data_IF_382758970530
#
_entry.id   IF_382758970530
#
_cell.length_a   1.000
_cell.length_b   1.000
_cell.length_c   1.000
_cell.angle_alpha   90.00
_cell.angle_beta   90.00
_cell.angle_gamma   90.00
#
_symmetry.space_group_name_H-M   'P 1'
#
loop_
_entity.id
_entity.type
_entity.pdbx_description
1 polymer ?
#
# COMPACT_ATOMS: atom_id res chain seq x y z
N UNK A 1 32.61 -45.58 92.67
CA UNK A 1 33.04 -43.59 91.85
C UNK A 1 32.81 -43.93 90.31
N UNK A 2 31.96 -44.06 89.65
CA UNK A 2 31.95 -44.48 88.03
C UNK A 2 31.83 -43.35 87.69
N UNK A 3 33.13 -42.98 86.93
CA UNK A 3 33.68 -42.17 86.27
C UNK A 3 32.91 -42.26 85.04
N UNK A 4 32.32 -40.90 84.19
CA UNK A 4 31.81 -40.55 82.78
C UNK A 4 32.53 -40.42 81.70
N UNK A 5 33.14 -41.46 80.95
CA UNK A 5 34.13 -41.04 79.66
C UNK A 5 33.39 -39.97 78.61
N UNK A 6 33.73 -38.98 78.60
CA UNK A 6 33.29 -38.20 77.77
C UNK A 6 33.51 -37.91 76.39
N UNK A 7 31.99 -38.24 75.46
CA UNK A 7 32.53 -38.55 74.17
C UNK A 7 32.70 -37.00 73.41
N UNK A 8 34.30 -37.30 72.18
CA UNK A 8 35.06 -36.40 72.14
C UNK A 8 34.83 -36.29 70.76
N UNK A 9 33.56 -37.28 69.89
CA UNK A 9 33.22 -36.97 68.83
C UNK A 9 31.89 -35.87 68.79
N UNK A 10 31.24 -35.31 69.67
CA UNK A 10 30.04 -34.30 69.45
C UNK A 10 30.84 -32.90 69.05
N UNK A 11 32.03 -32.93 69.86
CA UNK A 11 32.57 -31.05 69.59
C UNK A 11 33.08 -31.20 68.20
N UNK A 12 33.12 -32.21 67.02
CA UNK A 12 33.82 -32.54 65.88
C UNK A 12 32.54 -32.23 65.05
N UNK A 13 31.94 -32.86 65.39
CA UNK A 13 30.36 -32.71 64.61
C UNK A 13 29.85 -31.47 64.55
N UNK A 14 29.91 -31.10 66.09
CA UNK A 14 29.49 -29.81 65.75
C UNK A 14 30.00 -28.37 65.33
N UNK A 15 31.35 -28.79 65.10
CA UNK A 15 32.63 -28.18 64.36
C UNK A 15 32.18 -28.19 62.83
N UNK A 16 32.15 -29.35 62.07
CA UNK A 16 31.70 -29.48 60.82
C UNK A 16 30.44 -28.65 60.66
N UNK A 17 29.06 -28.69 61.35
CA UNK A 17 27.87 -28.36 60.79
C UNK A 17 27.73 -26.54 61.17
N UNK A 18 28.48 -25.78 61.93
CA UNK A 18 29.02 -24.94 61.65
C UNK A 18 30.14 -24.71 60.21
N UNK A 19 30.92 -24.88 59.97
CA UNK A 19 31.64 -24.83 58.76
C UNK A 19 30.63 -24.75 57.70
N UNK A 20 29.68 -25.95 57.62
CA UNK A 20 28.75 -26.05 56.54
C UNK A 20 27.82 -25.01 56.80
N UNK A 21 26.85 -24.61 57.61
CA UNK A 21 26.12 -23.32 57.45
C UNK A 21 26.71 -21.94 57.09
N UNK A 22 28.09 -21.84 57.84
CA UNK A 22 28.60 -20.86 57.15
C UNK A 22 29.07 -20.85 55.26
N UNK A 23 29.36 -21.76 54.77
CA UNK A 23 29.39 -21.91 53.51
C UNK A 23 28.46 -21.69 52.77
N UNK A 24 27.03 -22.07 52.94
CA UNK A 24 25.85 -22.14 52.62
C UNK A 24 25.42 -20.69 52.78
N UNK A 25 25.76 -20.07 53.35
CA UNK A 25 25.49 -18.59 53.86
C UNK A 25 26.18 -17.92 52.96
N UNK A 26 27.37 -17.76 52.52
CA UNK A 26 28.45 -17.03 51.97
C UNK A 26 27.74 -17.67 50.35
N UNK A 27 27.26 -18.68 49.78
CA UNK A 27 27.30 -18.96 48.48
C UNK A 27 26.04 -18.37 48.24
N UNK A 28 24.61 -18.00 49.13
CA UNK A 28 23.49 -17.91 49.27
C UNK A 28 23.38 -16.35 49.03
N UNK A 29 24.22 -15.22 49.92
CA UNK A 29 24.50 -14.04 49.19
C UNK A 29 25.43 -13.62 48.34
N UNK A 30 25.96 -14.51 47.04
CA UNK A 30 26.54 -14.12 45.81
C UNK A 30 25.42 -13.79 45.09
N UNK A 31 25.42 -12.47 44.40
CA UNK A 31 23.97 -12.06 43.61
C UNK A 31 24.09 -12.98 42.15
N UNK A 32 22.96 -13.60 42.16
CA UNK A 32 22.90 -14.19 41.10
C UNK A 32 22.87 -13.37 39.72
N UNK A 33 24.12 -13.36 38.86
CA UNK A 33 23.94 -12.05 37.64
C UNK A 33 23.11 -13.08 36.53
N UNK A 34 21.56 -12.95 37.14
CA UNK A 34 20.37 -12.94 36.16
C UNK A 34 20.24 -11.68 34.74
N UNK A 35 21.26 -11.57 34.19
CA UNK A 35 21.13 -10.85 32.61
C UNK A 35 20.27 -11.44 31.59
N UNK A 36 19.50 -10.51 31.54
CA UNK A 36 18.39 -10.51 30.10
C UNK A 36 19.36 -10.56 29.07
N UNK A 37 19.47 -11.52 28.41
CA UNK A 37 19.93 -11.67 27.07
C UNK A 37 18.83 -10.81 26.00
N UNK A 38 19.66 -9.47 26.16
CA UNK A 38 19.47 -9.07 24.73
C UNK A 38 20.51 -9.23 23.77
N UNK A 39 20.15 -9.53 22.76
CA UNK A 39 21.04 -9.80 21.55
C UNK A 39 22.30 -9.24 21.46
N UNK A 40 23.44 -8.95 21.56
CA UNK A 40 24.35 -8.04 21.92
C UNK A 40 25.16 -8.04 20.58
N UNK A 41 24.84 -8.54 19.42
CA UNK A 41 25.22 -8.64 18.21
C UNK A 41 24.78 -9.31 17.31
N UNK A 42 24.31 -9.06 16.14
CA UNK A 42 23.86 -9.06 14.74
C UNK A 42 25.20 -10.24 14.28
N UNK A 43 24.89 -11.93 13.43
CA UNK A 43 25.99 -12.48 12.82
C UNK A 43 26.78 -11.88 12.06
N UNK A 44 27.97 -11.47 11.56
CA UNK A 44 28.44 -11.58 10.83
C UNK A 44 28.67 -12.67 9.64
N UNK A 45 28.22 -12.60 8.37
CA UNK A 45 28.29 -14.29 7.86
C UNK A 45 30.26 -14.36 7.61
N UNK A 46 30.46 -15.73 7.38
CA UNK A 46 31.93 -16.26 7.10
C UNK A 46 32.21 -15.72 5.61
N UNK A 47 33.23 -15.22 5.28
CA UNK A 47 34.24 -14.67 3.76
C UNK A 47 33.55 -15.63 2.65
N UNK A 48 33.08 -15.31 1.77
CA UNK A 48 32.88 -16.77 0.26
C UNK A 48 33.55 -17.49 -0.10
N UNK A 49 33.87 -18.52 0.26
CA UNK A 49 35.16 -19.01 -0.91
C UNK A 49 35.04 -18.69 -2.60
N UNK A 50 36.42 -18.20 -2.57
CA UNK A 50 36.77 -17.32 -3.77
C UNK A 50 37.50 -18.30 -4.36
N UNK A 51 36.88 -18.73 -5.98
CA UNK A 51 36.97 -19.26 -6.89
C UNK A 51 38.26 -19.06 -7.67
N UNK A 52 38.86 -20.00 -8.12
CA UNK A 52 40.37 -19.23 -8.14
C UNK A 52 40.02 -18.28 -9.97
N UNK A 53 41.35 -17.89 -10.22
CA UNK A 53 41.23 -17.05 -11.12
C UNK A 53 40.86 -17.36 -12.48
N UNK A 54 41.88 -18.90 -12.57
CA UNK A 54 41.22 -20.13 -13.69
C UNK A 54 40.03 -20.39 -14.02
N UNK A 55 39.39 -20.80 -12.92
CA UNK A 55 37.64 -20.95 -12.92
C UNK A 55 37.29 -19.82 -13.16
N UNK A 56 37.42 -18.77 -13.25
CA UNK A 56 37.13 -17.60 -13.30
C UNK A 56 36.25 -17.29 -15.04
N UNK A 57 38.15 -17.44 -15.90
CA UNK A 57 38.31 -17.06 -17.14
C UNK A 57 37.68 -17.86 -17.50
N UNK A 58 37.42 -19.46 -16.89
CA UNK A 58 36.64 -20.49 -18.08
C UNK A 58 35.51 -19.97 -18.44
N UNK A 59 34.63 -19.64 -16.85
CA UNK A 59 33.44 -19.02 -16.81
C UNK A 59 33.35 -17.99 -18.00
N UNK A 60 33.85 -17.03 -17.78
CA UNK A 60 33.77 -15.77 -18.56
C UNK A 60 33.95 -16.26 -19.73
N UNK A 61 35.22 -17.36 -20.44
CA UNK A 61 34.91 -17.73 -21.72
C UNK A 61 34.20 -18.45 -22.34
N UNK A 62 33.42 -19.49 -21.51
CA UNK A 62 31.83 -19.90 -21.74
C UNK A 62 30.87 -19.34 -22.06
N UNK A 63 30.41 -18.13 -20.96
CA UNK A 63 29.56 -17.13 -20.99
C UNK A 63 29.38 -15.93 -22.43
N UNK A 64 30.69 -15.67 -22.92
CA UNK A 64 30.98 -15.29 -24.08
C UNK A 64 30.83 -15.82 -24.87
N UNK A 65 30.84 -17.27 -25.05
CA UNK A 65 30.70 -17.94 -26.23
C UNK A 65 29.58 -18.10 -26.66
N UNK A 66 28.17 -18.56 -25.14
CA UNK A 66 26.77 -18.71 -25.04
C UNK A 66 26.30 -17.25 -25.80
N UNK A 67 26.68 -16.15 -25.11
CA UNK A 67 26.48 -14.87 -25.43
C UNK A 67 26.28 -14.52 -27.24
N UNK A 68 27.55 -15.14 -28.02
CA UNK A 68 28.15 -14.74 -29.44
C UNK A 68 27.16 -16.10 -30.10
N UNK A 69 26.71 -17.24 -29.43
CA UNK A 69 25.63 -18.06 -30.08
C UNK A 69 24.27 -17.46 -30.09
N UNK A 70 23.78 -16.79 -29.02
CA UNK A 70 22.86 -16.26 -28.99
C UNK A 70 22.47 -15.02 -29.95
N UNK A 71 23.60 -14.24 -30.00
CA UNK A 71 23.54 -13.03 -31.08
C UNK A 71 23.86 -14.04 -32.49
N UNK A 72 24.09 -14.72 -32.67
CA UNK A 72 23.97 -15.25 -33.98
C UNK A 72 22.55 -15.89 -34.30
N UNK A 73 22.07 -16.51 -33.27
CA UNK A 73 20.65 -17.19 -33.32
C UNK A 73 19.61 -15.67 -33.52
N UNK A 74 20.03 -14.39 -32.87
CA UNK A 74 18.87 -13.87 -33.01
C UNK A 74 18.90 -12.73 -34.06
N UNK A 75 20.31 -13.30 -34.80
CA UNK A 75 20.49 -12.36 -36.39
C UNK A 75 19.16 -13.34 -37.43
N UNK A 76 19.62 -14.73 -37.28
CA UNK A 76 19.44 -15.19 -37.95
C UNK A 76 17.51 -15.15 -37.80
N UNK A 77 17.19 -15.44 -36.49
CA UNK A 77 15.72 -15.15 -36.35
C UNK A 77 15.00 -13.84 -36.99
N UNK A 78 15.73 -12.40 -36.89
CA UNK A 78 15.56 -10.95 -37.41
C UNK A 78 15.46 -11.26 -38.42
N UNK A 79 16.55 -11.97 -39.99
CA UNK A 79 16.43 -12.47 -40.62
C UNK A 79 15.20 -12.89 -41.77
N UNK A 80 14.49 -14.13 -40.40
CA UNK A 80 13.45 -14.72 -41.64
C UNK A 80 12.09 -14.08 -40.87
N UNK A 81 12.39 -13.16 -39.88
CA UNK A 81 11.28 -12.60 -39.47
C UNK A 81 10.50 -11.60 -40.25
N UNK A 82 11.81 -10.41 -40.83
CA UNK A 82 12.16 -9.98 -41.87
C UNK A 82 11.84 -10.51 -43.73
N UNK A 83 12.11 -11.53 -43.58
CA UNK A 83 11.77 -12.35 -44.69
C UNK A 83 10.56 -12.81 -44.80
N UNK A 84 9.75 -13.06 -43.60
CA UNK A 84 7.95 -13.59 -44.03
C UNK A 84 7.60 -12.06 -43.65
N UNK A 85 7.76 -10.96 -43.02
CA UNK A 85 6.78 -10.08 -43.58
C UNK A 85 6.95 -9.47 -45.08
N UNK A 86 8.24 -9.68 -45.44
CA UNK A 86 7.87 -9.50 -47.04
C UNK A 86 7.15 -10.19 -47.67
N UNK A 87 7.08 -11.71 -47.70
CA UNK A 87 5.94 -12.49 -47.99
C UNK A 87 4.99 -11.87 -47.57
N UNK A 88 4.21 -11.82 -46.22
CA UNK A 88 2.76 -11.48 -45.62
C UNK A 88 2.23 -10.32 -47.06
N UNK A 89 3.25 -9.44 -46.99
CA UNK A 89 3.29 -7.75 -47.70
C UNK A 89 2.86 -8.14 -49.18
N UNK A 90 3.77 -9.36 -49.47
CA UNK A 90 3.35 -9.55 -50.85
C UNK A 90 1.91 -9.96 -51.27
N UNK A 91 1.60 -11.50 -50.29
CA UNK A 91 0.03 -12.12 -50.08
C UNK A 91 -0.82 -10.76 -50.02
N UNK A 92 -0.46 -10.00 -48.94
CA UNK A 92 -1.39 -9.04 -48.88
C UNK A 92 -1.57 -8.24 -50.28
N UNK A 93 -1.27 -7.81 -51.14
CA UNK A 93 -1.27 -7.00 -52.36
C UNK A 93 -1.76 -8.13 -53.34
N UNK A 94 -1.25 -9.66 -53.35
CA UNK A 94 -1.96 -10.26 -54.08
C UNK A 94 -3.45 -10.45 -54.18
N UNK A 95 -4.17 -10.55 -52.64
CA UNK A 95 -5.34 -10.50 -51.80
C UNK A 95 -6.17 -8.86 -52.30
N UNK A 96 -5.52 -8.35 -52.04
CA UNK A 96 -5.96 -6.61 -52.78
C UNK A 96 -6.47 -6.73 -54.15
N UNK A 97 -5.09 -6.97 -55.04
CA UNK A 97 -5.45 -7.09 -56.24
C UNK A 97 -6.67 -8.12 -56.46
N UNK A 98 -6.83 -9.59 -55.67
CA UNK A 98 -7.89 -10.18 -56.33
C UNK A 98 -9.33 -9.90 -56.10
N UNK A 99 -9.37 -8.82 -54.65
CA UNK A 99 -10.82 -8.88 -54.12
C UNK A 99 -10.96 -7.21 -55.03
N UNK A 100 -10.15 -6.65 -55.37
CA UNK A 100 -10.55 -5.61 -56.26
C UNK A 100 -10.98 -5.82 -57.68
N UNK A 101 -10.22 -6.96 -58.11
CA UNK A 101 -10.99 -7.51 -59.39
C UNK A 101 -12.20 -8.02 -59.22
N UNK A 102 -12.67 -8.81 -58.01
CA UNK A 102 -13.92 -9.28 -57.87
C UNK A 102 -14.91 -8.75 -57.86
N UNK A 103 -14.70 -7.04 -57.23
CA UNK A 103 -15.48 -5.80 -56.65
C UNK A 103 -15.89 -5.69 -57.50
N UNK A 104 -15.08 -5.37 -58.69
CA UNK A 104 -14.96 -4.73 -59.92
C UNK A 104 -15.78 -5.58 -61.18
N UNK A 105 -15.79 -6.55 -60.89
CA UNK A 105 -17.02 -7.99 -62.07
C UNK A 105 -18.09 -7.66 -60.99
N UNK A 106 -17.98 -7.50 -59.73
CA UNK A 106 -19.93 -7.74 -59.35
C UNK A 106 -20.57 -6.66 -59.53
N UNK A 107 -19.86 -5.65 -59.20
CA UNK A 107 -20.16 -4.27 -59.91
C UNK A 107 -21.04 -3.65 -61.17
N UNK A 108 -19.89 -4.47 -62.06
CA UNK A 108 -20.58 -4.55 -63.33
C UNK A 108 -21.54 -5.31 -63.55
N UNK A 109 -21.51 -6.29 -63.17
CA UNK A 109 -22.80 -6.73 -63.07
C UNK A 109 -24.08 -6.54 -62.55
N UNK A 110 -23.43 -6.11 -61.41
CA UNK A 110 -24.97 -5.23 -60.84
C UNK A 110 -25.62 -3.96 -61.45
N UNK A 111 -24.63 -3.28 -62.12
CA UNK A 111 -25.17 -2.24 -62.89
C UNK A 111 -25.74 -2.46 -63.73
N UNK A 112 -25.42 -3.58 -64.71
CA UNK A 112 -26.18 -4.41 -66.10
C UNK A 112 -27.63 -4.55 -65.23
N UNK A 113 -27.80 -5.33 -64.15
CA UNK A 113 -28.78 -5.62 -63.70
C UNK A 113 -29.95 -4.13 -62.69
N UNK A 114 -28.99 -3.37 -62.61
CA UNK A 114 -30.07 -2.41 -62.28
C UNK A 114 -30.80 -1.49 -63.32
N UNK A 115 -31.86 -1.92 -63.85
CA UNK A 115 -32.57 -1.10 -64.79
C UNK A 115 -33.24 0.42 -64.25
N UNK A 116 -33.20 1.49 -64.87
CA UNK A 116 -33.80 2.64 -64.15
C UNK A 116 -35.25 2.83 -63.64
N UNK A 117 -36.10 1.63 -63.85
CA UNK A 117 -37.60 1.54 -64.26
C UNK A 117 -38.09 1.44 -62.58
N UNK A 118 -37.12 1.13 -61.16
CA UNK A 118 -37.84 0.55 -60.20
C UNK A 118 -37.72 2.12 -59.21
N UNK A 119 -36.49 2.73 -59.04
CA UNK A 119 -36.22 4.39 -58.24
C UNK A 119 -37.45 4.98 -58.38
N UNK A 120 -37.72 5.70 -59.83
CA UNK A 120 -38.65 6.35 -59.62
C UNK A 120 -39.68 6.81 -59.14
N UNK A 121 -40.52 5.14 -59.20
CA UNK A 121 -41.56 4.81 -58.52
C UNK A 121 -41.63 5.11 -56.64
N UNK A 122 -41.02 4.78 -55.95
CA UNK A 122 -40.33 5.06 -54.73
C UNK A 122 -39.89 5.99 -54.30
N UNK A 123 -39.85 7.44 -54.99
CA UNK A 123 -39.51 8.60 -55.02
C UNK A 123 -41.12 9.09 -55.05
N UNK A 124 -41.34 8.92 -56.01
CA UNK A 124 -43.05 9.68 -55.73
C UNK A 124 -44.05 9.24 -54.74
N UNK A 125 -43.98 8.21 -54.18
CA UNK A 125 -44.51 7.98 -52.83
C UNK A 125 -43.68 8.28 -51.88
N UNK A 126 -43.23 8.37 -51.60
CA UNK A 126 -41.93 9.29 -50.59
C UNK A 126 -42.52 10.74 -50.44
N UNK A 127 -42.53 11.54 -51.63
CA UNK A 127 -42.62 12.84 -51.34
C UNK A 127 -44.54 13.14 -51.07
N UNK A 128 -46.09 11.92 -51.45
CA UNK A 128 -46.81 12.25 -50.88
C UNK A 128 -46.82 12.06 -49.55
N UNK A 129 -45.91 11.45 -48.57
CA UNK A 129 -45.98 11.20 -46.87
C UNK A 129 -45.62 12.67 -46.20
N UNK A 130 -44.62 12.94 -47.16
CA UNK A 130 -43.99 14.24 -46.42
C UNK A 130 -45.46 15.62 -46.25
N UNK A 131 -46.30 15.69 -47.60
CA UNK A 131 -47.31 16.38 -46.89
C UNK A 131 -48.42 16.21 -46.54
N UNK A 132 -48.89 14.91 -45.94
CA UNK A 132 -49.14 14.34 -45.18
C UNK A 132 -48.87 14.76 -43.44
N UNK A 133 -47.84 14.74 -43.48
CA UNK A 133 -47.10 15.23 -42.02
C UNK A 133 -47.17 16.82 -41.78
N UNK A 134 -46.83 17.42 -42.64
CA UNK A 134 -46.48 19.03 -42.46
C UNK A 134 -48.65 19.44 -41.94
N UNK A 135 -49.43 18.76 -42.95
CA UNK A 135 -50.78 19.02 -42.60
C UNK A 135 -51.38 19.15 -40.85
N UNK A 136 -50.42 18.27 -39.82
CA UNK A 136 -50.79 17.49 -38.71
C UNK A 136 -50.40 18.57 -37.98
N UNK A 137 -49.38 18.90 -37.97
CA UNK A 137 -48.30 20.19 -36.70
C UNK A 137 -48.80 21.22 -36.92
N UNK A 138 -49.75 22.00 -37.93
CA UNK A 138 -50.17 23.27 -37.92
C UNK A 138 -51.18 23.38 -36.48
N UNK A 139 -51.98 22.41 -36.26
CA UNK A 139 -53.28 22.65 -35.25
C UNK A 139 -52.86 22.27 -34.02
N UNK A 140 -51.82 22.41 -33.65
CA UNK A 140 -51.67 21.60 -31.81
C UNK A 140 -51.03 23.06 -31.23
N UNK A 141 -50.68 23.74 -31.51
CA UNK A 141 -50.05 25.00 -30.67
C UNK A 141 -50.63 26.14 -29.41
N UNK A 142 -51.62 26.03 -29.30
CA UNK A 142 -52.81 26.73 -28.38
C UNK A 142 -53.26 26.34 -26.89
N UNK A 143 -52.11 26.11 -25.89
CA UNK A 143 -52.18 26.53 -24.73
C UNK A 143 -51.36 27.00 -23.69
N UNK A 144 -51.15 28.06 -22.98
CA UNK A 144 -50.15 28.42 -22.13
C UNK A 144 -50.82 28.70 -20.41
N UNK A 145 -49.19 28.28 -19.89
CA UNK A 145 -48.94 28.16 -18.55
C UNK A 145 -50.07 29.32 -17.41
N UNK A 146 -49.62 28.76 -15.92
CA UNK A 146 -49.79 29.70 -15.04
C UNK A 146 -48.76 29.40 -13.34
N UNK A 147 -48.41 30.37 -13.35
CA UNK A 147 -47.71 30.54 -11.69
C UNK A 147 -46.58 30.00 -10.77
N UNK A 148 -45.64 30.50 -10.48
CA UNK A 148 -45.18 31.81 -8.91
C UNK A 148 -45.05 30.62 -8.21
N UNK A 149 -43.19 31.10 -8.35
CA UNK A 149 -42.20 31.13 -7.41
C UNK A 149 -40.82 31.13 -7.65
N UNK A 150 -40.46 32.13 -7.13
CA UNK A 150 -38.70 32.68 -7.18
C UNK A 150 -37.61 32.40 -6.54
N UNK A 151 -38.15 30.58 -6.19
CA UNK A 151 -36.74 29.82 -5.86
C UNK A 151 -37.11 28.36 -6.98
N UNK A 152 -36.08 28.09 -7.48
CA UNK A 152 -36.35 26.71 -8.03
C UNK A 152 -35.49 25.59 -7.47
N UNK A 153 -36.95 24.88 -7.61
CA UNK A 153 -37.69 23.98 -7.28
C UNK A 153 -36.21 23.04 -7.56
N UNK A 154 -36.00 22.04 -6.40
CA UNK A 154 -34.35 21.36 -6.24
C UNK A 154 -33.26 21.67 -5.23
N UNK A 155 -33.29 22.53 -4.10
CA UNK A 155 -32.29 22.89 -3.17
C UNK A 155 -32.48 22.30 -1.88
N UNK A 156 -33.79 21.55 -1.40
CA UNK A 156 -33.78 20.25 -0.05
C UNK A 156 -33.71 21.19 1.30
N UNK A 157 -34.35 22.70 0.85
CA UNK A 157 -34.46 23.65 2.25
C UNK A 157 -35.61 23.52 2.66
N UNK A 158 -36.62 22.89 2.13
CA UNK A 158 -37.90 22.80 2.49
C UNK A 158 -38.23 22.39 4.01
N UNK A 159 -37.40 21.66 5.04
CA UNK A 159 -37.20 21.06 6.29
C UNK A 159 -36.62 21.73 7.53
N UNK A 160 -35.77 22.75 6.72
CA UNK A 160 -34.90 23.94 7.84
C UNK A 160 -35.79 25.03 8.72
N UNK A 161 -37.35 24.79 8.56
CA UNK A 161 -38.41 25.90 9.12
C UNK A 161 -39.20 25.56 10.05
N UNK A 162 -39.12 24.60 9.84
CA UNK A 162 -40.31 23.83 10.83
C UNK A 162 -39.71 22.90 12.38
N UNK A 163 -38.98 22.98 12.66
CA UNK A 163 -38.36 22.07 13.65
C UNK A 163 -38.01 23.11 14.90
N UNK A 164 -38.65 22.69 16.12
CA UNK A 164 -38.81 23.80 17.06
C UNK A 164 -36.81 22.78 17.96
N UNK A 165 -35.98 23.85 18.39
CA UNK A 165 -34.86 22.73 18.73
C UNK A 165 -34.89 22.12 20.28
N UNK A 166 -35.12 21.18 20.43
CA UNK A 166 -34.49 20.90 21.55
C UNK A 166 -33.32 21.50 22.23
N UNK A 167 -32.59 21.60 22.91
CA UNK A 167 -31.40 21.86 22.85
C UNK A 167 -30.59 20.33 22.86
N UNK A 168 -30.05 19.96 21.52
CA UNK A 168 -29.02 18.70 21.59
C UNK A 168 -27.71 19.39 22.32
N UNK A 169 -27.27 18.59 23.16
CA UNK A 169 -26.14 18.81 23.72
C UNK A 169 -24.81 18.45 23.27
N UNK A 170 -24.22 19.43 22.65
CA UNK A 170 -23.12 19.43 22.25
C UNK A 170 -22.42 18.78 22.79
N UNK A 171 -21.62 17.47 22.93
CA UNK A 171 -20.23 17.00 23.67
C UNK A 171 -19.13 17.05 23.05
N UNK A 172 -18.02 17.83 23.40
CA UNK A 172 -16.55 18.12 22.67
C UNK A 172 -15.83 16.83 23.65
N UNK A 173 -15.33 15.85 22.84
CA UNK A 173 -14.11 15.12 23.49
C UNK A 173 -12.99 15.68 22.47
N UNK A 174 -11.97 15.60 23.49
CA UNK A 174 -10.86 16.06 23.07
C UNK A 174 -10.27 15.01 22.07
N UNK A 175 -9.27 15.11 21.32
CA UNK A 175 -7.85 14.24 20.42
C UNK A 175 -7.61 13.63 22.10
N UNK A 176 -7.07 12.15 21.21
CA UNK A 176 -6.28 11.46 22.48
C UNK A 176 -5.07 11.60 22.50
N UNK A 177 -4.23 12.22 21.02
CA UNK A 177 -2.83 12.10 20.82
C UNK A 177 -2.24 13.86 21.66
N UNK A 178 -3.21 14.48 21.65
CA UNK A 178 -2.91 15.60 22.77
C UNK A 178 -2.08 15.20 23.91
N UNK A 179 -0.81 14.85 24.05
CA UNK A 179 0.20 14.69 24.93
C UNK A 179 0.40 16.06 25.46
N UNK A 180 -0.05 16.30 27.08
CA UNK A 180 0.28 17.48 27.66
C UNK A 180 2.27 17.60 27.54
N UNK A 181 2.55 18.75 26.43
CA UNK A 181 4.22 19.50 26.84
C UNK A 181 4.33 19.88 27.45
N UNK A 182 5.63 19.56 28.22
CA UNK A 182 6.17 20.09 29.91
C UNK A 182 6.48 21.31 29.24
N UNK A 183 6.65 21.94 28.00
CA UNK A 183 6.88 23.29 27.67
C UNK A 183 5.32 23.95 27.21
N UNK A 184 4.86 23.98 28.27
CA UNK A 184 3.16 24.72 28.01
C UNK A 184 3.50 26.31 27.84
N UNK A 185 4.50 26.90 27.66
CA UNK A 185 4.91 28.45 27.27
C UNK A 185 4.35 28.85 25.96
N UNK A 186 4.85 27.68 25.19
CA UNK A 186 4.52 28.02 23.66
C UNK A 186 3.02 28.05 23.43
N UNK A 187 2.23 29.06 23.25
CA UNK A 187 1.32 29.15 22.39
C UNK A 187 0.85 28.75 21.44
N UNK A 188 0.26 27.33 21.28
CA UNK A 188 0.20 26.77 19.86
C UNK A 188 -1.35 27.20 19.94
N UNK A 189 -1.64 27.54 18.34
CA UNK A 189 -2.89 27.58 18.58
C UNK A 189 -4.17 26.93 18.68
N UNK A 190 -3.49 25.42 18.70
CA UNK A 190 -4.33 24.08 19.46
C UNK A 190 -4.33 24.27 20.99
N UNK A 191 -3.67 24.49 21.46
CA UNK A 191 -4.06 25.05 22.88
C UNK A 191 -4.65 25.98 23.45
N UNK A 192 -4.85 26.85 22.64
CA UNK A 192 -5.87 28.39 22.73
C UNK A 192 -7.38 27.83 22.29
N UNK A 193 -6.96 26.98 21.75
CA UNK A 193 -9.25 26.64 20.98
C UNK A 193 -9.23 25.31 22.19
N UNK A 194 -8.39 24.73 22.49
CA UNK A 194 -8.64 23.71 23.68
C UNK A 194 -9.32 23.82 24.94
N UNK A 195 -8.20 25.65 25.37
CA UNK A 195 -8.50 26.55 26.40
C UNK A 195 -10.36 26.71 26.26
N UNK A 196 -10.60 27.52 24.87
CA UNK A 196 -11.88 28.21 25.08
C UNK A 196 -13.10 27.36 24.92
N UNK A 197 -13.03 25.84 24.24
CA UNK A 197 -13.61 25.40 24.89
C UNK A 197 -13.88 24.13 25.95
N UNK A 198 -12.86 23.77 26.71
CA UNK A 198 -12.82 23.75 27.86
C UNK A 198 -13.94 24.93 28.88
N UNK A 199 -13.28 26.25 29.08
CA UNK A 199 -13.97 27.80 29.94
C UNK A 199 -16.03 27.69 29.11
N UNK A 200 -15.81 27.65 28.02
CA UNK A 200 -17.41 27.25 27.66
C UNK A 200 -18.20 25.99 28.33
N UNK A 201 -17.34 24.87 28.25
CA UNK A 201 -18.16 23.68 29.06
C UNK A 201 -18.67 23.67 30.04
N UNK A 202 -17.02 24.46 30.68
CA UNK A 202 -17.72 24.59 32.53
C UNK A 202 -18.40 25.49 33.18
N UNK A 203 -18.82 26.97 32.04
CA UNK A 203 -19.92 27.58 31.95
C UNK A 203 -21.24 26.76 31.75
N UNK A 204 -21.53 25.19 31.12
CA UNK A 204 -22.47 24.39 31.15
C UNK A 204 -22.50 23.58 32.98
N UNK A 205 -23.90 23.36 32.84
CA UNK A 205 -23.72 22.88 34.73
C UNK A 205 -23.11 21.73 35.06
N UNK A 206 -23.39 21.10 36.46
CA UNK A 206 -22.42 20.04 36.92
C UNK A 206 -23.16 18.92 36.36
N UNK A 207 -24.15 18.96 36.03
CA UNK A 207 -24.90 17.34 35.07
C UNK A 207 -23.95 16.98 33.49
N UNK A 208 -24.24 18.64 33.26
CA UNK A 208 -23.42 17.80 31.58
C UNK A 208 -21.73 17.22 32.07
N UNK A 209 -20.82 18.21 32.97
CA UNK A 209 -19.54 17.63 33.14
C UNK A 209 -19.49 16.15 33.68
N UNK A 210 -20.68 15.92 34.16
CA UNK A 210 -20.69 14.22 34.76
C UNK A 210 -21.23 13.39 33.71
N UNK A 211 -21.97 13.91 32.88
CA UNK A 211 -22.04 12.64 31.46
C UNK A 211 -20.66 13.24 31.01
N UNK A 212 -20.18 14.24 30.41
CA UNK A 212 -19.21 14.28 29.62
C UNK A 212 -17.63 13.42 30.53
N UNK A 213 -17.63 13.41 31.88
CA UNK A 213 -16.76 12.28 32.80
C UNK A 213 -17.37 11.14 32.20
N UNK A 214 -18.43 10.24 32.58
CA UNK A 214 -18.97 9.32 32.05
C UNK A 214 -19.16 9.01 30.87
N UNK A 215 -19.03 9.65 29.74
CA UNK A 215 -18.66 9.36 28.61
C UNK A 215 -17.59 9.50 28.40
N UNK A 216 -16.40 10.36 28.51
CA UNK A 216 -15.29 10.42 28.62
C UNK A 216 -14.28 8.70 28.76
N UNK A 217 -15.15 8.39 30.11
CA UNK A 217 -14.69 7.06 30.65
C UNK A 217 -15.18 5.87 30.16
N UNK A 218 -16.11 5.89 29.34
CA UNK A 218 -16.63 4.78 28.89
C UNK A 218 -15.76 5.21 27.45
N UNK A 219 -15.49 6.00 26.86
CA UNK A 219 -14.58 6.38 25.68
C UNK A 219 -13.55 5.99 25.92
N UNK A 220 -12.47 5.86 27.21
CA UNK A 220 -11.70 5.95 27.43
C UNK A 220 -10.96 4.22 27.38
N UNK A 221 -11.91 3.33 27.19
CA UNK A 221 -11.70 2.50 26.31
C UNK A 221 -10.58 2.09 25.09
N UNK A 222 -10.27 3.36 24.28
CA UNK A 222 -9.87 3.31 23.29
C UNK A 222 -8.17 3.30 23.28
N UNK A 223 -8.32 1.72 22.71
CA UNK A 223 -6.35 1.82 22.84
C UNK A 223 -6.01 2.42 21.61
N UNK A 224 -4.71 3.31 21.93
CA UNK A 224 -4.27 4.47 21.07
C UNK A 224 -3.99 2.85 19.81
N UNK A 225 -3.97 2.82 18.57
CA UNK A 225 -3.41 2.21 17.29
C UNK A 225 -2.80 2.81 16.55
N UNK A 226 -1.61 3.07 16.55
CA UNK A 226 -0.82 3.76 15.05
C UNK A 226 -1.13 2.67 14.06
N UNK A 227 -1.19 3.37 12.77
CA UNK A 227 -1.34 2.78 11.34
C UNK A 227 -0.47 3.05 10.46
N UNK A 228 0.39 2.64 9.52
CA UNK A 228 1.64 2.58 9.03
C UNK A 228 1.12 2.57 7.17
N UNK A 229 0.88 3.55 7.01
CA UNK A 229 -0.07 3.23 5.24
C UNK A 229 0.74 2.90 4.21
N UNK A 230 1.15 2.32 3.50
CA UNK A 230 1.27 1.37 2.19
C UNK A 230 2.09 2.31 1.41
N UNK A 231 2.64 3.34 1.64
CA UNK A 231 3.14 4.50 1.00
C UNK A 231 4.27 4.98 2.12
N UNK A 232 4.21 4.63 3.11
CA UNK A 232 5.27 5.27 4.70
C UNK A 232 6.51 4.88 3.82
N UNK A 233 7.50 5.77 4.37
CA UNK A 233 8.96 5.90 4.12
C UNK A 233 9.74 5.47 5.16
N UNK A 234 10.33 4.19 5.79
CA UNK A 234 10.92 3.95 6.93
C UNK A 234 12.56 3.88 6.41
N UNK A 235 13.16 5.22 6.95
CA UNK A 235 14.17 5.55 7.16
C UNK A 235 15.30 5.31 8.27
N UNK A 236 16.06 4.88 7.96
CA UNK A 236 17.22 4.63 8.55
C UNK A 236 17.17 2.94 9.20
N UNK A 237 16.20 1.97 8.30
CA UNK A 237 16.09 0.99 8.18
C UNK A 237 17.55 0.27 7.79
N UNK A 238 17.25 -1.21 8.46
CA UNK A 238 18.39 -2.11 8.01
C UNK A 238 18.35 -3.52 7.29
N UNK A 239 18.86 -3.43 5.97
CA UNK A 239 18.55 -5.17 5.40
C UNK A 239 18.88 -6.22 6.03
N UNK A 240 18.26 -6.95 6.24
CA UNK A 240 18.61 -8.92 6.97
C UNK A 240 18.75 -9.37 5.47
N UNK A 241 18.59 -9.68 4.13
CA UNK A 241 19.20 -9.78 3.09
C UNK A 241 19.95 -9.11 2.38
N UNK A 242 20.36 -9.82 1.58
CA UNK A 242 21.28 -9.19 0.35
C UNK A 242 20.37 -8.93 -0.55
N UNK A 243 20.40 -7.60 -1.07
CA UNK A 243 19.70 -7.35 -2.27
C UNK A 243 20.53 -7.61 -3.85
N UNK A 244 20.11 -8.79 -4.70
CA UNK A 244 20.70 -9.10 -6.00
C UNK A 244 19.95 -9.16 -6.55
N UNK A 245 20.60 -8.15 -7.86
CA UNK A 245 20.14 -7.50 -9.22
C UNK A 245 20.16 -8.71 -10.04
N UNK A 246 19.65 -8.60 -11.09
CA UNK A 246 19.59 -9.75 -12.25
C UNK A 246 19.42 -9.09 -13.50
N UNK A 247 20.19 -9.79 -14.79
CA UNK A 247 19.94 -9.17 -15.88
C UNK A 247 18.55 -9.19 -15.87
N UNK A 248 17.72 -8.38 -17.28
CA UNK A 248 15.97 -8.60 -16.85
C UNK A 248 16.58 -9.21 -19.18
N UNK A 249 15.56 -10.67 -19.16
CA UNK A 249 15.65 -11.04 -20.36
C UNK A 249 14.33 -10.82 -21.08
N UNK A 250 14.31 -9.92 -22.19
CA UNK A 250 13.01 -9.57 -23.10
C UNK A 250 12.52 -8.04 -22.33
N UNK A 251 13.05 -7.88 -21.09
CA UNK A 251 12.84 -6.21 -20.85
C UNK A 251 12.16 -6.53 -19.44
N UNK A 252 12.10 -7.70 -18.94
CA UNK A 252 11.16 -8.16 -17.58
C UNK A 252 12.04 -8.76 -17.04
N UNK A 253 11.92 -8.37 -15.79
CA UNK A 253 12.46 -9.19 -14.42
C UNK A 253 12.12 -10.42 -14.16
N UNK A 254 12.07 -11.95 -14.84
CA UNK A 254 11.42 -12.72 -13.87
C UNK A 254 11.51 -13.03 -12.98
N UNK A 255 10.86 -13.32 -11.80
CA UNK A 255 11.56 -13.70 -10.34
C UNK A 255 11.98 -12.74 -9.03
N UNK A 256 11.22 -11.39 -9.24
CA UNK A 256 11.43 -10.96 -8.20
C UNK A 256 12.08 -11.20 -6.92
N UNK A 257 13.45 -10.95 -6.24
CA UNK A 257 14.06 -11.34 -5.03
C UNK A 257 12.83 -10.65 -3.68
N UNK A 258 13.25 -12.37 -2.55
CA UNK A 258 12.82 -12.39 -1.84
C UNK A 258 13.46 -10.82 -0.58
N UNK A 259 12.71 -10.38 -0.09
CA UNK A 259 13.83 -9.19 0.82
C UNK A 259 13.16 -9.24 2.45
N UNK A 260 14.10 -8.88 3.04
CA UNK A 260 13.83 -8.56 4.49
C UNK A 260 14.31 -7.64 4.80
N UNK A 261 13.50 -6.21 5.59
CA UNK A 261 14.53 -5.72 6.34
C UNK A 261 14.23 -5.14 7.80
N UNK A 262 14.88 -4.77 8.80
CA UNK A 262 14.42 -4.33 9.96
C UNK A 262 14.85 -2.73 9.60
N UNK A 263 13.08 -2.29 10.81
CA UNK A 263 12.99 -0.97 10.52
C UNK A 263 14.14 -0.29 11.99
N UNK A 264 14.46 1.23 11.42
CA UNK A 264 15.34 1.50 12.26
C UNK A 264 14.94 2.26 13.52
N UNK A 265 15.59 2.93 14.68
CA UNK A 265 15.16 3.73 15.70
C UNK A 265 14.23 4.94 15.14
N UNK A 266 14.93 5.60 13.79
CA UNK A 266 14.67 7.28 13.17
C UNK A 266 13.56 6.81 11.75
N UNK A 267 12.55 6.55 12.15
CA UNK A 267 11.17 6.09 11.20
C UNK A 267 10.21 7.64 11.19
N UNK A 268 10.27 8.51 9.59
CA UNK A 268 9.38 9.00 9.53
C UNK A 268 8.41 8.27 9.13
N UNK A 269 7.14 7.92 9.27
CA UNK A 269 5.95 7.09 9.13
C UNK A 269 5.22 8.38 8.49
N UNK A 270 5.38 8.44 7.17
CA UNK A 270 4.65 9.67 6.57
C UNK A 270 4.69 11.15 7.34
N UNK A 271 4.60 12.10 5.82
CA UNK A 271 4.70 13.40 6.06
C UNK A 271 5.23 14.23 7.61
N UNK A 272 6.47 13.42 7.57
CA UNK A 272 6.94 13.72 9.12
C UNK A 272 6.72 13.41 10.26
N UNK A 273 5.60 12.45 10.59
CA UNK A 273 5.50 12.35 11.86
C UNK A 273 6.24 11.13 12.42
N UNK A 274 6.48 10.81 13.56
CA UNK A 274 6.94 10.17 14.20
C UNK A 274 6.47 8.81 14.76
N UNK A 275 6.32 7.57 14.35
CA UNK A 275 5.54 6.46 15.38
C UNK A 275 6.32 5.88 16.20
N UNK A 276 5.73 5.53 17.43
CA UNK A 276 6.17 4.76 18.42
C UNK A 276 5.80 3.49 18.31
N UNK A 277 7.11 2.99 18.75
CA UNK A 277 7.29 1.21 18.94
C UNK A 277 7.13 0.55 17.39
N UNK A 278 7.70 1.12 16.24
CA UNK A 278 8.29 0.06 15.24
C UNK A 278 9.24 -0.12 15.21
N UNK A 279 10.14 0.16 16.15
CA UNK A 279 11.71 0.15 16.04
C UNK A 279 11.83 -1.71 15.75
N UNK A 280 12.88 -2.19 15.38
CA UNK A 280 12.91 -3.42 15.55
C UNK A 280 11.75 -4.62 15.30
N UNK A 281 10.74 -3.89 14.11
CA UNK A 281 9.65 -3.94 13.60
C UNK A 281 10.54 -5.03 11.64
N UNK A 282 10.07 -6.42 12.10
CA UNK A 282 10.47 -6.84 10.72
C UNK A 282 9.54 -7.01 9.45
N UNK A 283 9.86 -6.54 8.58
CA UNK A 283 8.95 -5.72 7.28
C UNK A 283 10.15 -7.15 6.23
N UNK A 284 9.09 -8.33 5.23
CA UNK A 284 9.63 -8.91 4.41
C UNK A 284 8.36 -8.61 2.84
N UNK A 285 9.52 -8.90 1.52
CA UNK A 285 8.56 -8.45 0.46
C UNK A 285 9.20 -8.93 -0.56
N UNK A 286 9.21 -8.51 -1.78
CA UNK A 286 9.59 -8.66 -3.31
C UNK A 286 10.59 -7.25 -3.52
N UNK A 287 11.60 -7.41 -4.41
CA UNK A 287 12.21 -5.82 -4.76
C UNK A 287 12.72 -6.29 -5.78
N UNK A 288 12.77 -5.35 -6.57
CA UNK A 288 12.83 -5.30 -8.35
C UNK A 288 14.10 -3.91 -8.16
N UNK A 289 15.69 -4.03 -8.47
CA UNK A 289 16.54 -3.03 -9.04
C UNK A 289 17.11 -2.97 -9.95
N UNK A 290 17.73 -2.26 -10.47
CA UNK A 290 18.61 -2.08 -11.42
C UNK A 290 19.80 -1.39 -10.77
N UNK A 291 21.09 -2.48 -10.52
CA UNK A 291 22.68 -2.58 -10.47
C UNK A 291 22.83 -1.40 -11.02
N UNK A 292 22.71 0.27 -11.87
CA UNK A 292 22.98 1.18 -12.43
C UNK A 292 22.55 2.40 -11.83
N UNK A 293 21.65 1.98 -10.89
CA UNK A 293 20.69 2.80 -10.10
C UNK A 293 21.01 2.69 -8.39
N UNK A 294 21.60 1.83 -8.15
CA UNK A 294 21.65 1.26 -6.98
C UNK A 294 20.93 1.63 -6.13
N UNK A 295 19.60 1.11 -6.66
CA UNK A 295 18.15 1.79 -5.97
C UNK A 295 17.25 0.31 -6.31
N UNK A 296 16.21 0.00 -5.59
CA UNK A 296 15.60 -1.25 -5.43
C UNK A 296 14.19 -0.33 -5.27
N UNK A 297 13.11 -1.44 -5.97
CA UNK A 297 11.63 -1.05 -6.10
C UNK A 297 11.01 -2.05 -5.57
#
# INVERSE_FOLDING_TARGET
MSMVTSNRLLPLLAGSVVLMAVLVAVKSCSPGDEQPQLLEAVPQAPKPDADTPADTIKTLTANVSAMTSELNALRRDNTALKQENRGLVDDRKQIENNVLSRVQTVLETKRMDAAPTETTSAIAALTAKVDSLTNRFGTSSTQRSSTGSDIPVGLGLDGVRGSSAEAESLVWVSPLELAPSPDADKETLLNRFSRGSRNALASAGPEVTSLVTKGSEALNTALPVYTVPRNATLIGSTGMTALVGRVPIQGQVRDPMPFKVITGKENLAANGLRIPGIEGMIWSGTAVGDWTLSCVT
#
